data_IF_088503475931
#
_entry.id   IF_088503475931
#
_cell.length_a   1.000
_cell.length_b   1.000
_cell.length_c   1.000
_cell.angle_alpha   90.00
_cell.angle_beta   90.00
_cell.angle_gamma   90.00
#
_symmetry.space_group_name_H-M   'P 1'
#
loop_
_entity.id
_entity.type
_entity.pdbx_description
1 polymer ?
#
# COMPACT_ATOMS: atom_id res chain seq x y z
N UNK A 1 -2.19 -1.02 9.93
CA UNK A 1 -2.31 -0.64 11.38
C UNK A 1 -1.03 -1.87 11.67
N UNK A 2 -0.99 -3.22 11.69
CA UNK A 2 0.06 -3.84 11.85
C UNK A 2 1.42 -3.58 11.57
N UNK A 3 1.92 -3.47 10.01
CA UNK A 3 2.65 -2.62 9.42
C UNK A 3 3.50 -1.36 10.12
N UNK A 4 2.52 -0.33 10.57
CA UNK A 4 2.33 0.68 11.45
C UNK A 4 3.28 0.17 12.74
N UNK A 5 3.02 -0.62 13.40
CA UNK A 5 3.15 -0.96 15.13
C UNK A 5 4.45 -1.93 14.50
N UNK A 6 4.58 -2.89 13.72
CA UNK A 6 5.98 -3.28 13.36
C UNK A 6 7.54 -2.72 12.74
N UNK A 7 7.01 -1.07 12.16
CA UNK A 7 7.88 -0.46 12.01
C UNK A 7 8.08 0.74 13.03
N UNK A 8 7.13 1.00 14.02
CA UNK A 8 7.35 1.88 15.21
C UNK A 8 8.44 1.20 15.86
N UNK A 9 8.28 -0.45 16.16
CA UNK A 9 8.80 -1.48 17.12
C UNK A 9 10.33 -1.00 16.27
N UNK A 10 10.25 -1.84 15.33
CA UNK A 10 11.73 -2.11 14.42
C UNK A 10 12.39 -0.84 13.69
N UNK A 11 11.80 -0.15 13.49
CA UNK A 11 12.65 0.98 12.25
C UNK A 11 13.13 1.00 11.14
N UNK A 12 12.66 -0.68 10.50
CA UNK A 12 13.34 -1.12 9.19
C UNK A 12 13.22 -0.52 8.12
N UNK A 13 14.13 0.10 6.97
CA UNK A 13 13.75 0.22 5.75
C UNK A 13 12.83 -0.36 5.47
N UNK A 14 12.62 -1.63 5.10
CA UNK A 14 11.96 -2.55 4.50
C UNK A 14 10.37 -2.46 4.66
N UNK A 15 9.89 -2.20 6.29
CA UNK A 15 8.55 -1.44 6.62
C UNK A 15 8.21 -0.42 6.25
N UNK A 16 9.71 0.71 6.31
CA UNK A 16 9.29 2.36 5.58
C UNK A 16 8.77 2.01 4.11
N UNK A 17 9.49 1.44 3.32
CA UNK A 17 9.01 1.58 1.90
C UNK A 17 7.75 0.76 1.73
N UNK A 18 7.28 0.03 2.56
CA UNK A 18 5.76 -0.95 2.25
C UNK A 18 4.76 0.20 2.72
N UNK A 19 5.15 0.90 4.45
CA UNK A 19 4.27 1.92 4.91
C UNK A 19 3.98 2.76 3.91
N UNK A 20 4.97 3.73 3.11
CA UNK A 20 4.66 4.61 2.52
C UNK A 20 3.99 4.11 0.91
N UNK A 21 4.69 3.00 0.38
CA UNK A 21 3.99 2.82 -0.82
C UNK A 21 2.45 2.22 -1.39
N UNK A 22 2.48 1.22 0.38
CA UNK A 22 1.19 0.29 -0.33
C UNK A 22 0.01 0.67 1.19
N UNK A 23 0.96 0.78 2.19
CA UNK A 23 0.25 1.34 3.89
C UNK A 23 -0.59 2.70 3.49
N UNK A 24 0.02 3.45 3.35
CA UNK A 24 -0.25 5.22 2.77
C UNK A 24 -1.66 5.44 1.43
N UNK A 25 -1.50 4.79 0.57
CA UNK A 25 -2.13 4.79 -0.36
C UNK A 25 -3.74 4.24 -0.64
N UNK A 26 -3.35 3.02 0.23
CA UNK A 26 -4.66 1.88 0.05
C UNK A 26 -5.43 2.77 1.78
N UNK A 27 -4.59 3.40 2.50
CA UNK A 27 -5.39 3.93 4.20
C UNK A 27 -5.89 5.45 3.26
N UNK A 28 -5.32 6.18 2.67
CA UNK A 28 -6.27 7.18 1.64
C UNK A 28 -7.21 6.96 0.79
N UNK A 29 -7.36 5.46 0.30
CA UNK A 29 -8.42 5.12 -0.45
C UNK A 29 -9.27 4.79 0.41
N UNK A 30 -9.04 3.74 1.48
CA UNK A 30 -10.25 3.28 2.08
C UNK A 30 -10.71 4.41 2.77
N UNK A 31 -10.25 5.75 3.21
CA UNK A 31 -11.05 7.17 3.29
C UNK A 31 -11.78 7.77 2.88
N UNK A 32 -11.73 7.38 1.16
CA UNK A 32 -12.50 7.77 0.11
C UNK A 32 -13.53 7.34 -0.19
N UNK A 33 -13.20 5.74 -0.16
CA UNK A 33 -14.27 4.97 -0.41
C UNK A 33 -14.58 3.88 0.43
N UNK A 34 -14.89 4.10 1.66
CA UNK A 34 -15.21 3.03 2.53
C UNK A 34 -16.23 2.30 2.59
N UNK A 35 -15.90 0.83 2.76
CA UNK A 35 -16.48 -0.51 2.79
C UNK A 35 -17.39 -0.99 3.71
N UNK A 36 -17.00 0.07 4.74
CA UNK A 36 -17.72 0.07 6.20
C UNK A 36 -18.69 1.23 6.56
N UNK A 37 -19.21 1.51 5.35
CA UNK A 37 -20.52 2.56 4.95
C UNK A 37 -21.91 1.79 4.77
N UNK A 38 -21.67 0.60 5.09
CA UNK A 38 -23.13 -0.28 5.29
C UNK A 38 -23.44 0.09 6.62
N UNK A 39 -22.82 0.57 7.40
CA UNK A 39 -22.84 0.77 8.86
C UNK A 39 -23.22 2.36 9.15
N UNK A 40 -24.41 2.86 10.01
CA UNK A 40 -24.59 4.22 10.37
C UNK A 40 -23.21 5.20 10.84
N UNK A 41 -23.23 6.16 10.31
CA UNK A 41 -21.77 7.12 10.30
C UNK A 41 -21.10 7.07 11.94
N UNK A 42 -21.81 7.16 12.94
CA UNK A 42 -21.49 7.26 14.10
C UNK A 42 -21.55 5.57 14.64
N UNK A 43 -21.78 4.41 14.02
CA UNK A 43 -21.48 2.80 14.24
C UNK A 43 -20.44 3.08 15.11
N UNK A 44 -19.46 2.13 15.54
CA UNK A 44 -18.54 1.56 16.21
C UNK A 44 -17.70 1.12 14.49
N UNK A 45 -18.21 0.55 13.62
CA UNK A 45 -17.05 0.17 12.60
C UNK A 45 -17.29 1.46 11.77
N UNK A 46 -17.85 2.29 11.62
CA UNK A 46 -17.74 3.14 11.30
C UNK A 46 -16.10 4.32 11.80
N UNK A 47 -16.74 4.63 12.91
CA UNK A 47 -15.52 5.41 13.78
C UNK A 47 -14.46 4.67 13.64
N UNK A 48 -14.19 3.59 14.27
CA UNK A 48 -13.14 2.67 14.19
C UNK A 48 -12.49 2.47 12.83
N UNK A 49 -12.94 2.66 11.82
CA UNK A 49 -12.58 2.39 10.09
C UNK A 49 -11.95 3.83 9.95
N UNK A 50 -12.52 5.18 10.30
CA UNK A 50 -12.13 6.38 9.84
C UNK A 50 -10.43 6.56 10.93
N UNK A 51 -10.41 5.65 11.80
CA UNK A 51 -9.58 6.68 12.80
C UNK A 51 -8.35 5.28 12.68
N UNK A 52 -8.39 4.15 12.35
CA UNK A 52 -7.64 3.50 12.42
C UNK A 52 -6.84 3.48 10.69
N UNK A 53 -7.78 4.11 9.63
CA UNK A 53 -7.00 4.49 8.44
C UNK A 53 -6.71 5.95 8.77
N UNK A 54 -7.42 7.25 9.04
CA UNK A 54 -6.24 7.88 9.66
C UNK A 54 -5.26 8.02 9.90
N UNK A 55 -5.04 7.26 11.34
CA UNK A 55 -3.79 6.69 11.94
C UNK A 55 -3.01 6.18 10.92
N UNK A 56 -2.97 4.75 9.98
CA UNK A 56 -2.24 5.00 9.00
C UNK A 56 -1.53 6.34 8.39
N UNK A 57 -2.46 7.11 7.80
CA UNK A 57 -2.08 7.99 6.45
C UNK A 57 -1.38 9.47 7.74
N UNK A 58 -1.35 9.60 8.95
CA UNK A 58 -1.19 10.52 10.53
C UNK A 58 0.49 9.78 10.21
N UNK A 59 0.52 8.51 10.42
CA UNK A 59 1.74 7.91 10.96
C UNK A 59 2.98 8.02 9.84
N UNK A 60 2.14 7.50 8.58
CA UNK A 60 2.86 7.64 7.70
C UNK A 60 3.68 8.67 6.50
N UNK A 61 2.83 10.02 6.83
CA UNK A 61 2.91 11.52 6.85
C UNK A 61 4.06 11.75 8.11
N UNK A 62 4.08 11.21 8.96
CA UNK A 62 5.02 11.68 9.98
C UNK A 62 6.57 11.53 10.01
N UNK A 63 6.04 9.60 9.22
CA UNK A 63 7.46 9.00 9.01
C UNK A 63 8.33 9.70 7.48
N UNK A 64 7.79 9.94 6.91
CA UNK A 64 8.09 10.71 5.86
C UNK A 64 8.87 12.18 5.78
N UNK A 65 8.01 13.14 6.70
CA UNK A 65 8.05 14.69 7.43
C UNK A 65 9.49 14.38 8.06
N UNK A 66 9.16 13.50 8.83
CA UNK A 66 10.76 13.56 9.78
C UNK A 66 11.58 12.74 8.92
N UNK A 67 11.93 12.44 8.09
CA UNK A 67 12.79 11.72 6.92
C UNK A 67 13.43 10.47 7.63
N UNK A 68 12.30 9.56 8.48
CA UNK A 68 13.02 8.39 8.97
C UNK A 68 12.72 7.39 7.77
N UNK A 69 11.47 7.36 6.94
CA UNK A 69 11.24 7.17 5.94
C UNK A 69 11.88 8.07 4.77
N UNK A 70 12.62 7.17 3.65
CA UNK A 70 12.90 7.58 2.89
C UNK A 70 12.56 7.18 1.15
N UNK A 71 11.36 7.21 0.51
CA UNK A 71 11.68 6.63 -0.70
C UNK A 71 12.53 6.75 -1.62
N UNK A 72 12.84 5.52 -2.16
CA UNK A 72 14.03 5.12 -3.18
C UNK A 72 13.47 4.24 -4.34
N UNK A 73 13.26 4.53 -5.71
CA UNK A 73 12.92 3.98 -6.77
C UNK A 73 13.46 2.48 -6.69
N UNK A 74 14.58 2.66 -6.30
CA UNK A 74 15.83 1.52 -6.44
C UNK A 74 15.39 0.16 -5.24
N UNK A 75 14.49 0.33 -4.61
CA UNK A 75 14.07 -0.24 -3.95
C UNK A 75 12.20 -0.53 -3.55
N UNK A 76 11.74 -0.16 -4.96
CA UNK A 76 10.15 -0.72 -5.53
C UNK A 76 10.33 -2.31 -4.66
N UNK A 77 11.15 -3.07 -5.34
CA UNK A 77 11.03 -4.44 -5.35
C UNK A 77 11.13 -5.14 -3.45
N UNK A 78 10.72 -4.29 -2.58
CA UNK A 78 10.05 -4.67 -1.41
C UNK A 78 9.22 -4.57 -1.09
N UNK A 79 8.25 -3.25 -1.15
CA UNK A 79 6.76 -3.93 -1.38
C UNK A 79 5.92 -5.23 -1.86
N UNK A 80 6.90 -5.17 -3.63
CA UNK A 80 6.66 -6.12 -4.39
C UNK A 80 7.02 -7.31 -3.66
N UNK A 81 8.09 -7.53 -3.06
CA UNK A 81 8.37 -8.83 -2.12
C UNK A 81 7.35 -9.12 -1.17
N UNK A 82 6.91 -8.05 -0.28
CA UNK A 82 5.81 -8.39 0.64
C UNK A 82 4.30 -8.61 0.06
N UNK A 83 4.01 -7.98 -0.92
CA UNK A 83 2.74 -8.42 -1.78
C UNK A 83 2.80 -10.09 -2.05
N UNK A 84 4.30 -10.47 -2.76
CA UNK A 84 4.26 -12.03 -2.71
C UNK A 84 4.19 -12.99 -1.79
N UNK A 85 4.51 -12.48 -0.52
CA UNK A 85 4.15 -13.45 0.87
C UNK A 85 2.86 -13.04 1.21
N UNK A 86 2.44 -11.99 1.07
CA UNK A 86 1.21 -11.56 2.07
C UNK A 86 0.12 -12.14 1.62
N UNK A 87 0.03 -11.62 0.47
CA UNK A 87 -1.28 -11.97 -0.70
C UNK A 87 -1.80 -13.19 -1.21
N UNK A 88 -0.72 -14.22 -1.00
CA UNK A 88 -1.37 -15.81 -1.66
C UNK A 88 -2.22 -16.43 -0.37
N UNK A 89 -1.07 -15.91 1.23
CA UNK A 89 -1.86 -16.79 1.87
C UNK A 89 -3.48 -15.93 2.60
N UNK A 90 -3.58 -14.42 2.33
CA UNK A 90 -4.30 -13.84 2.61
C UNK A 90 -6.03 -14.66 1.53
N UNK A 91 -5.35 -14.84 0.44
CA UNK A 91 -6.72 -14.77 -0.42
C UNK A 91 -6.71 -16.42 -0.17
N UNK A 92 -5.95 -17.75 0.12
CA UNK A 92 -6.40 -18.97 1.01
C UNK A 92 -7.27 -18.83 1.86
N UNK A 93 -6.96 -17.68 2.75
CA UNK A 93 -7.81 -18.10 4.15
C UNK A 93 -8.99 -16.86 4.05
N UNK A 94 -9.28 -16.17 3.22
CA UNK A 94 -10.46 -15.36 2.58
C UNK A 94 -11.57 -16.30 2.14
N UNK A 95 -10.99 -17.78 0.99
CA UNK A 95 -11.54 -18.47 0.49
C UNK A 95 -12.29 -19.01 2.03
N UNK A 96 -11.38 -20.01 2.60
CA UNK A 96 -11.27 -20.49 3.84
C UNK A 96 -12.40 -20.31 4.67
N UNK A 97 -12.36 -18.60 5.11
CA UNK A 97 -12.82 -17.96 6.30
C UNK A 97 -14.56 -17.39 5.37
N UNK A 98 -14.58 -17.23 4.27
CA UNK A 98 -15.65 -16.38 3.94
C UNK A 98 -15.78 -14.89 3.83
N UNK A 99 -14.44 -14.31 3.95
CA UNK A 99 -13.65 -13.18 4.04
C UNK A 99 -13.55 -12.61 2.80
N UNK A 100 -12.93 -11.23 2.85
CA UNK A 100 -12.55 -10.64 1.85
C UNK A 100 -11.04 -9.33 1.97
N UNK A 101 -10.45 -9.82 3.00
CA UNK A 101 -9.18 -9.05 3.86
C UNK A 101 -8.32 -8.80 2.20
N UNK A 102 -8.07 -7.55 2.07
CA UNK A 102 -7.38 -6.70 0.84
C UNK A 102 -8.03 -6.67 -0.20
N UNK A 103 -9.64 -7.15 -0.35
CA UNK A 103 -10.55 -6.88 -1.46
C UNK A 103 -9.57 -8.02 -2.32
N UNK A 104 -8.76 -8.94 -2.22
CA UNK A 104 -7.94 -9.85 -3.57
C UNK A 104 -9.10 -11.31 -3.84
N UNK A 105 -10.12 -11.36 -3.12
CA UNK A 105 -11.16 -12.38 -3.88
C UNK A 105 -12.40 -11.49 -4.84
N UNK A 106 -12.40 -10.17 -4.37
CA UNK A 106 -13.67 -9.53 -5.29
C UNK A 106 -13.75 -8.06 -4.76
N UNK A 107 -14.04 -7.34 -5.48
CA UNK A 107 -14.11 -5.83 -5.10
C UNK A 107 -15.01 -5.43 -3.65
N UNK A 108 -14.29 -4.10 -3.69
CA UNK A 108 -14.91 -3.39 -2.64
C UNK A 108 -16.46 -2.75 -3.29
N UNK A 109 -17.59 -2.81 -2.93
CA UNK A 109 -18.51 -2.13 -4.22
C UNK A 109 -18.61 -0.58 -3.19
N UNK A 110 -18.76 0.16 -4.67
CA UNK A 110 -18.92 1.48 -4.83
C UNK A 110 -17.02 2.21 -5.13
N UNK A 111 -16.22 0.96 -4.90
CA UNK A 111 -15.12 1.77 -5.28
C UNK A 111 -14.65 1.44 -6.59
N UNK A 112 -13.42 2.41 -6.94
CA UNK A 112 -12.89 2.24 -8.16
C UNK A 112 -12.36 0.67 -8.77
N UNK A 113 -12.48 -0.29 -7.48
CA UNK A 113 -11.91 -1.75 -7.93
C UNK A 113 -13.13 -2.45 -9.05
N UNK A 114 -14.64 -1.99 -8.83
CA UNK A 114 -15.58 -2.33 -9.89
C UNK A 114 -15.18 -2.15 -10.49
N UNK A 115 -14.27 -0.93 -11.39
CA UNK A 115 -14.04 -1.60 -12.91
C UNK A 115 -13.08 -2.78 -13.47
N UNK A 116 -12.47 -2.64 -12.48
CA UNK A 116 -11.67 -4.09 -12.21
C UNK A 116 -12.35 -5.08 -12.57
N UNK A 117 -13.46 -5.72 -12.14
CA UNK A 117 -14.38 -6.64 -12.00
C UNK A 117 -15.31 -6.58 -13.80
N UNK A 118 -15.98 -5.74 -14.11
CA UNK A 118 -16.52 -4.85 -15.20
C UNK A 118 -15.47 -5.32 -16.01
N UNK A 119 -14.57 -4.97 -16.34
CA UNK A 119 -13.20 -5.45 -17.76
C UNK A 119 -13.30 -6.89 -17.51
N UNK A 120 -12.70 -7.65 -16.38
CA UNK A 120 -11.84 -8.59 -16.43
C UNK A 120 -12.81 -10.02 -15.33
N UNK A 121 -14.33 -9.56 -15.11
CA UNK A 121 -14.79 -10.39 -14.17
C UNK A 121 -14.21 -11.06 -13.29
N UNK A 122 -14.81 -12.37 -12.90
CA UNK A 122 -14.29 -13.43 -11.83
C UNK A 122 -12.58 -13.38 -12.19
N UNK A 123 -12.03 -13.71 -13.08
CA UNK A 123 -10.49 -14.72 -13.73
C UNK A 123 -10.01 -13.55 -13.25
N UNK A 124 -10.61 -11.92 -14.37
CA UNK A 124 -9.75 -11.21 -14.52
C UNK A 124 -9.31 -10.17 -13.66
N UNK A 125 -10.69 -10.30 -12.45
CA UNK A 125 -10.04 -9.34 -11.82
C UNK A 125 -8.66 -9.60 -11.06
N UNK A 126 -8.01 -10.20 -10.46
CA UNK A 126 -7.13 -10.46 -9.42
C UNK A 126 -5.81 -10.00 -10.22
N UNK A 127 -5.60 -10.58 -11.75
CA UNK A 127 -4.61 -10.18 -12.39
C UNK A 127 -4.44 -8.33 -12.33
N UNK A 128 -5.75 -8.09 -12.99
CA UNK A 128 -6.12 -6.62 -13.12
C UNK A 128 -5.78 -5.90 -11.54
N UNK A 129 -6.34 -6.39 -10.84
CA UNK A 129 -5.92 -5.61 -9.37
C UNK A 129 -4.19 -5.69 -9.01
N UNK A 130 -3.42 -6.64 -9.54
CA UNK A 130 -2.36 -6.99 -9.03
C UNK A 130 -1.50 -5.56 -9.81
N UNK A 131 -2.05 -5.63 -11.61
CA UNK A 131 -1.51 -4.38 -12.42
C UNK A 131 -1.35 -3.23 -12.10
N UNK A 132 -2.99 -2.73 -11.02
CA UNK A 132 -2.95 -1.56 -10.95
C UNK A 132 -2.44 -1.35 -9.17
N UNK A 133 -2.50 -2.76 -8.97
CA UNK A 133 -1.33 -2.12 -6.98
C UNK A 133 0.07 -2.02 -7.71
N UNK A 134 0.47 -2.60 -8.94
CA UNK A 134 1.92 -1.98 -9.37
C UNK A 134 1.98 -1.07 -10.02
N UNK A 135 0.98 -0.46 -10.97
CA UNK A 135 0.74 0.95 -11.61
C UNK A 135 1.34 1.90 -10.50
N UNK A 136 0.52 1.55 -9.35
CA UNK A 136 0.33 2.18 -8.12
C UNK A 136 1.58 2.66 -7.53
N UNK A 137 2.27 1.14 -7.01
CA UNK A 137 3.55 1.19 -6.61
C UNK A 137 4.53 2.67 -7.69
N UNK A 138 4.54 2.16 -8.93
CA UNK A 138 5.19 3.24 -9.88
C UNK A 138 5.41 4.38 -9.82
N UNK A 139 4.00 4.91 -9.49
CA UNK A 139 3.44 6.03 -9.17
C UNK A 139 4.08 6.72 -8.01
N UNK A 140 3.84 5.83 -6.77
CA UNK A 140 4.52 6.20 -5.83
C UNK A 140 6.16 6.41 -5.95
N UNK A 141 6.70 5.48 -6.27
CA UNK A 141 8.52 6.10 -6.47
C UNK A 141 8.88 6.72 -7.66
N UNK A 142 7.74 7.14 -8.68
CA UNK A 142 8.21 8.17 -9.86
C UNK A 142 8.89 9.42 -9.09
N UNK A 143 8.52 10.43 -8.31
CA UNK A 143 8.88 11.42 -8.03
C UNK A 143 10.53 11.18 -7.22
N UNK A 144 11.24 9.93 -7.04
CA UNK A 144 12.28 9.51 -6.46
C UNK A 144 13.48 9.04 -6.95
N UNK A 145 12.48 8.66 -8.76
CA UNK A 145 13.66 8.57 -9.69
C UNK A 145 15.02 8.92 -10.26
N UNK A 146 14.56 10.43 -10.29
CA UNK A 146 15.66 11.39 -10.41
C UNK A 146 16.48 11.56 -9.53
N UNK A 147 16.69 11.88 -8.45
CA UNK A 147 17.04 12.33 -6.99
C UNK A 147 18.36 10.47 -6.92
N UNK A 148 17.48 9.24 -7.60
CA UNK A 148 18.62 7.82 -7.45
C UNK A 148 19.85 7.89 -8.52
N UNK A 149 19.36 8.85 -9.75
CA UNK A 149 20.49 8.56 -10.65
C UNK A 149 21.54 10.09 -10.39
N UNK A 150 21.34 11.16 -10.13
CA UNK A 150 22.00 11.88 -9.85
C UNK A 150 23.24 11.54 -8.79
N UNK A 151 22.83 10.62 -7.24
CA UNK A 151 23.61 10.33 -6.37
C UNK A 151 24.80 9.78 -7.33
N UNK A 152 24.48 8.33 -8.00
CA UNK A 152 25.28 7.36 -8.62
C UNK A 152 26.23 8.22 -9.54
N UNK A 153 25.86 9.40 -10.32
CA UNK A 153 27.16 10.14 -11.49
C UNK A 153 28.14 11.04 -10.65
N UNK A 154 27.60 11.48 -9.30
CA UNK A 154 28.66 11.95 -8.22
C UNK A 154 29.38 11.28 -7.55
N UNK A 155 28.85 10.17 -6.70
CA UNK A 155 29.69 8.65 -6.25
C UNK A 155 30.98 7.99 -7.23
N UNK A 156 30.45 7.82 -8.31
CA UNK A 156 31.68 7.67 -9.46
C UNK A 156 32.40 8.70 -10.19
N UNK A 157 32.12 9.83 -10.00
CA UNK A 157 32.99 11.14 -10.42
C UNK A 157 34.05 11.01 -8.77
N UNK A 158 34.04 11.22 -7.64
CA UNK A 158 34.93 11.23 -6.54
C UNK A 158 35.80 9.33 -6.20
N UNK A 159 35.27 8.93 -7.08
CA UNK A 159 35.47 7.62 -6.95
C UNK A 159 37.03 7.49 -8.49
N UNK A 160 37.15 8.45 -8.94
CA UNK A 160 37.61 8.63 -10.00
C UNK A 160 39.01 9.83 -9.98
N UNK A 161 38.95 10.58 -8.81
CA UNK A 161 39.98 11.14 -7.92
C UNK A 161 40.53 11.03 -7.01
#
# INVERSE_FOLDING_TARGET
MFVCLLHAYFGTDFLGQVLYSLCMPGACLALLFPDWTAYPALNYESIFGFLVHGTIVAYAVMQLTSERVKPDMRKIWKPVVFLCIVVPPIYFLNKLWDTNFFFVNWPSAGSPLMLLWQLGGKAGYLPLYALLAFIALVIMYFPFAAKSAGSRYIAKGERKT
#
